data_IF_259568397446
#
_entry.id   IF_259568397446
#
_cell.length_a   1.000
_cell.length_b   1.000
_cell.length_c   1.000
_cell.angle_alpha   90.00
_cell.angle_beta   90.00
_cell.angle_gamma   90.00
#
_symmetry.space_group_name_H-M   'P 1'
#
loop_
_entity.id
_entity.type
_entity.pdbx_description
1 polymer ?
#
# COMPACT_ATOMS: atom_id res chain seq x y z
N UNK A 1 -12.79 18.96 -16.37
CA UNK A 1 -14.47 19.40 -15.64
C UNK A 1 -13.89 18.19 -14.07
N UNK A 2 -14.20 18.90 -12.64
CA UNK A 2 -13.68 17.58 -11.35
C UNK A 2 -14.04 16.74 -11.32
N UNK A 3 -13.32 15.46 -11.32
CA UNK A 3 -14.01 14.12 -11.17
C UNK A 3 -14.68 13.79 -10.02
N UNK A 4 -15.50 13.07 -8.95
CA UNK A 4 -15.15 13.07 -7.58
C UNK A 4 -14.47 11.45 -7.65
N UNK A 5 -13.95 11.33 -6.76
CA UNK A 5 -13.62 9.47 -6.56
C UNK A 5 -14.65 8.95 -5.82
N UNK A 6 -15.13 7.52 -5.77
CA UNK A 6 -15.99 6.88 -4.83
C UNK A 6 -15.24 5.53 -5.18
N UNK A 7 -14.84 5.64 -3.83
CA UNK A 7 -14.53 4.19 -3.08
C UNK A 7 -15.79 2.86 -3.45
N UNK A 8 -15.64 1.53 -3.66
CA UNK A 8 -16.64 0.69 -3.25
C UNK A 8 -16.00 -0.43 -2.66
N UNK A 9 -16.52 -0.94 -1.36
CA UNK A 9 -16.21 -1.86 -0.90
C UNK A 9 -17.54 -2.94 -1.50
N UNK A 10 -16.33 -4.50 -1.31
CA UNK A 10 -17.15 -5.54 -1.83
C UNK A 10 -18.43 -6.28 -1.08
N UNK A 11 -19.53 -6.29 -1.71
CA UNK A 11 -20.65 -6.62 -1.17
C UNK A 11 -20.90 -8.29 -0.97
N UNK A 12 -20.71 -8.54 0.62
CA UNK A 12 -21.22 -10.16 0.98
C UNK A 12 -22.89 -10.20 1.28
N UNK A 13 -22.95 -10.95 0.89
CA UNK A 13 -24.46 -11.17 0.76
C UNK A 13 -25.30 -12.51 1.47
N UNK A 14 -25.71 -12.65 2.31
CA UNK A 14 -26.70 -13.67 2.65
C UNK A 14 -28.10 -13.11 3.33
N UNK A 15 -29.29 -14.25 3.47
CA UNK A 15 -31.01 -13.58 3.27
C UNK A 15 -31.27 -12.91 4.04
N UNK A 16 -31.98 -11.61 4.03
CA UNK A 16 -33.66 -11.66 5.39
C UNK A 16 -34.26 -12.29 5.94
N UNK A 17 -34.49 -11.75 7.27
CA UNK A 17 -35.86 -12.18 7.71
C UNK A 17 -36.37 -10.90 8.25
N UNK A 18 -37.51 -11.15 8.27
CA UNK A 18 -38.92 -9.98 8.12
C UNK A 18 -38.92 -9.74 9.94
N UNK A 19 -39.10 -7.81 10.18
CA UNK A 19 -40.22 -7.27 10.92
C UNK A 19 -40.59 -6.36 10.60
N UNK A 20 -41.65 -5.79 10.27
CA UNK A 20 -42.09 -4.21 10.37
C UNK A 20 -42.25 -3.84 11.55
N UNK A 21 -41.57 -2.91 12.12
CA UNK A 21 -42.70 -1.87 12.86
C UNK A 21 -42.32 -0.37 12.76
N UNK A 22 -43.45 0.54 12.60
CA UNK A 22 -43.25 2.00 12.18
C UNK A 22 -42.85 2.58 13.30
N UNK A 23 -41.78 3.67 13.58
CA UNK A 23 -41.70 4.94 14.42
C UNK A 23 -41.31 6.37 13.34
N UNK A 24 -41.99 7.33 13.39
CA UNK A 24 -42.00 8.14 12.77
C UNK A 24 -41.58 9.23 13.94
N UNK A 25 -40.34 10.10 13.85
CA UNK A 25 -40.05 11.01 14.85
C UNK A 25 -38.80 12.40 14.33
N UNK A 26 -40.11 13.33 14.49
CA UNK A 26 -39.29 14.73 14.44
C UNK A 26 -37.98 15.21 14.45
N UNK A 27 -37.03 15.57 13.13
CA UNK A 27 -35.94 16.19 14.32
C UNK A 27 -36.29 17.89 13.65
N UNK A 28 -36.55 18.90 14.84
CA UNK A 28 -36.31 19.68 14.53
C UNK A 28 -34.85 20.31 14.13
N UNK A 29 -35.03 21.42 12.51
CA UNK A 29 -33.90 22.29 12.31
C UNK A 29 -33.57 23.27 13.39
N UNK A 30 -31.94 23.30 13.21
CA UNK A 30 -31.82 24.44 14.36
C UNK A 30 -30.20 24.53 12.91
N UNK A 31 -30.72 26.62 12.96
CA UNK A 31 -29.56 27.11 12.06
C UNK A 31 -28.12 27.40 12.60
N UNK A 32 -27.30 27.57 12.16
CA UNK A 32 -25.99 27.46 12.58
C UNK A 32 -25.32 28.67 11.71
N UNK A 33 -24.86 29.26 13.15
CA UNK A 33 -24.23 30.97 13.07
C UNK A 33 -22.90 30.49 12.60
N UNK A 34 -22.39 31.52 11.43
CA UNK A 34 -21.18 31.57 11.29
C UNK A 34 -20.28 32.69 12.01
N UNK A 35 -19.47 32.05 12.44
CA UNK A 35 -18.52 33.16 13.00
C UNK A 35 -17.18 33.95 12.31
N UNK A 36 -16.95 34.66 11.72
CA UNK A 36 -15.70 35.41 11.39
C UNK A 36 -14.73 35.16 12.46
N UNK A 37 -13.17 34.81 11.93
CA UNK A 37 -12.31 34.95 12.47
C UNK A 37 -11.32 35.87 11.52
N UNK A 38 -10.78 36.88 12.36
CA UNK A 38 -10.05 38.05 12.22
C UNK A 38 -8.53 37.70 12.32
N UNK A 39 -7.70 38.33 11.06
CA UNK A 39 -6.19 38.30 11.02
C UNK A 39 -5.40 39.35 12.06
N UNK A 40 -4.56 39.11 12.87
CA UNK A 40 -3.76 40.07 13.11
C UNK A 40 -1.92 39.07 13.29
N UNK A 41 -1.55 40.36 12.89
CA UNK A 41 -0.15 40.76 12.57
C UNK A 41 0.79 40.71 13.43
N UNK A 42 2.20 40.04 13.91
CA UNK A 42 3.05 41.15 14.24
C UNK A 42 4.15 40.51 15.19
N UNK A 43 5.43 40.33 15.18
CA UNK A 43 6.55 39.99 16.24
C UNK A 43 7.56 39.82 15.62
N UNK A 44 8.51 40.12 15.41
CA UNK A 44 10.24 40.71 14.95
C UNK A 44 11.15 40.08 16.18
N UNK A 45 11.79 39.33 16.11
CA UNK A 45 13.05 38.99 16.62
C UNK A 45 14.00 39.15 16.42
N UNK A 46 15.13 39.86 15.98
CA UNK A 46 16.19 40.14 16.14
C UNK A 46 17.33 40.04 17.08
N UNK A 47 18.52 39.36 17.06
CA UNK A 47 20.04 40.14 17.45
C UNK A 47 20.86 38.46 17.12
N UNK A 48 22.28 39.88 16.51
CA UNK A 48 23.22 39.05 15.65
C UNK A 48 24.18 39.22 17.36
N UNK A 49 24.63 38.03 16.94
CA UNK A 49 26.50 37.62 16.62
C UNK A 49 27.52 38.06 17.58
N UNK A 50 28.98 37.90 17.42
CA UNK A 50 30.30 37.74 17.93
C UNK A 50 30.59 36.27 18.95
N UNK A 51 31.36 35.39 18.60
CA UNK A 51 32.36 34.90 18.26
C UNK A 51 33.98 35.45 18.83
N UNK A 52 34.20 34.21 19.24
CA UNK A 52 35.54 33.55 19.30
C UNK A 52 37.02 33.90 20.57
N UNK A 53 37.05 33.26 20.76
CA UNK A 53 38.52 32.76 20.61
C UNK A 53 39.37 33.23 22.21
N UNK A 54 40.21 32.13 23.15
CA UNK A 54 40.89 32.33 23.93
C UNK A 54 42.55 32.70 23.60
N UNK A 55 42.98 33.25 24.00
CA UNK A 55 44.39 32.44 24.80
C UNK A 55 45.09 32.73 26.18
N UNK A 56 45.37 31.48 26.42
CA UNK A 56 46.95 31.45 27.78
C UNK A 56 47.39 32.47 28.25
N UNK A 57 48.34 31.35 29.27
CA UNK A 57 48.54 31.91 30.56
C UNK A 57 49.95 32.79 30.55
N UNK A 58 50.29 33.28 31.74
CA UNK A 58 51.66 32.60 32.11
C UNK A 58 51.94 32.61 33.78
N UNK A 59 52.81 32.19 34.09
CA UNK A 59 53.26 31.01 35.36
C UNK A 59 54.21 32.53 35.86
N UNK A 60 54.06 32.62 37.17
CA UNK A 60 55.57 32.10 38.21
C UNK A 60 55.25 32.23 39.86
N UNK A 61 55.68 31.53 40.16
CA UNK A 61 56.88 31.54 41.59
C UNK A 61 55.73 31.81 43.18
N UNK A 62 55.98 31.40 44.47
CA UNK A 62 56.83 30.75 45.30
C UNK A 62 56.68 31.92 46.18
N UNK A 63 56.50 31.62 47.86
CA UNK A 63 57.29 30.62 48.79
C UNK A 63 56.22 30.04 49.72
N UNK A 64 56.22 29.45 50.45
CA UNK A 64 56.27 28.84 51.82
C UNK A 64 55.47 29.76 52.97
N UNK A 65 54.37 28.62 53.36
CA UNK A 65 54.96 28.18 55.30
C UNK A 65 53.94 26.80 55.17
N UNK A 66 54.58 25.99 55.94
CA UNK A 66 53.43 24.65 56.71
C UNK A 66 52.79 24.99 57.71
N UNK A 67 51.97 23.87 57.28
CA UNK A 67 51.39 23.82 59.08
C UNK A 67 51.10 22.09 58.60
N UNK A 68 51.18 21.31 59.55
CA UNK A 68 50.79 19.76 59.57
C UNK A 68 49.28 19.94 59.77
N UNK A 69 48.56 18.50 59.50
CA UNK A 69 47.52 18.24 59.56
C UNK A 69 47.38 16.91 58.72
N UNK A 70 47.54 15.90 59.03
CA UNK A 70 47.64 14.64 58.38
C UNK A 70 45.87 14.48 58.53
N UNK A 71 44.85 14.29 57.57
CA UNK A 71 43.62 13.63 57.55
C UNK A 71 43.90 12.86 56.59
N UNK A 72 43.39 11.37 56.81
CA UNK A 72 43.72 10.38 55.81
C UNK A 72 42.61 10.99 54.72
N UNK A 73 42.55 10.53 53.70
CA UNK A 73 41.40 10.79 52.76
C UNK A 73 41.55 9.41 52.58
N UNK A 74 40.05 8.52 53.45
CA UNK A 74 40.15 7.46 52.92
C UNK A 74 39.87 7.36 51.57
N UNK A 75 39.84 6.21 50.60
CA UNK A 75 39.32 6.28 49.67
C UNK A 75 37.79 6.21 49.39
N UNK A 76 37.14 7.14 49.03
CA UNK A 76 35.87 6.81 48.38
C UNK A 76 35.53 5.70 47.71
N UNK A 77 34.69 5.15 48.80
CA UNK A 77 34.32 3.70 48.05
C UNK A 77 33.13 4.21 46.84
N UNK A 78 33.28 2.99 45.69
CA UNK A 78 32.19 3.58 44.60
C UNK A 78 31.13 3.31 45.27
N UNK A 79 29.82 4.00 45.40
CA UNK A 79 28.90 4.05 45.89
C UNK A 79 28.15 2.74 45.09
N UNK A 80 28.30 1.32 45.56
CA UNK A 80 28.00 0.31 45.05
C UNK A 80 26.62 0.20 44.76
N UNK A 81 25.44 0.63 43.83
CA UNK A 81 25.07 0.79 43.30
C UNK A 81 24.86 0.23 41.65
N UNK A 82 24.10 -0.82 41.29
CA UNK A 82 24.46 -0.82 39.98
C UNK A 82 23.04 0.00 39.05
N UNK A 83 23.43 0.92 38.38
CA UNK A 83 22.74 1.44 37.65
C UNK A 83 22.02 0.70 36.37
N UNK A 84 21.04 0.41 36.24
CA UNK A 84 20.06 -0.38 35.25
C UNK A 84 18.98 0.80 34.33
N UNK A 85 19.59 0.49 32.89
CA UNK A 85 18.79 1.57 31.70
C UNK A 85 18.10 0.36 31.11
N UNK A 86 16.63 0.59 30.75
CA UNK A 86 15.75 0.15 29.77
C UNK A 86 15.06 0.99 28.57
N UNK A 87 15.53 0.40 27.42
CA UNK A 87 15.08 0.90 26.49
C UNK A 87 13.41 -0.13 25.86
N UNK A 88 13.01 0.17 25.72
CA UNK A 88 12.52 1.55 25.61
C UNK A 88 12.09 1.91 26.92
N UNK A 89 12.08 3.55 27.45
CA UNK A 89 12.12 3.60 28.38
C UNK A 89 10.92 3.54 29.37
N UNK A 90 10.52 4.31 30.79
CA UNK A 90 9.58 4.04 31.37
C UNK A 90 8.19 4.61 30.92
N UNK A 91 7.48 4.13 30.55
CA UNK A 91 6.24 4.97 30.47
C UNK A 91 6.08 5.68 28.67
N UNK A 92 7.07 5.11 27.95
CA UNK A 92 7.17 4.94 26.44
C UNK A 92 6.09 4.79 25.90
N UNK A 93 5.42 5.30 25.06
CA UNK A 93 4.11 4.94 24.22
C UNK A 93 4.40 4.97 22.71
N UNK A 94 3.89 4.51 22.04
CA UNK A 94 4.17 4.00 20.51
C UNK A 94 5.56 4.02 20.20
N UNK A 95 5.73 2.76 20.70
CA UNK A 95 7.04 2.11 20.25
C UNK A 95 6.96 1.36 18.97
N UNK A 96 7.67 1.36 18.05
CA UNK A 96 7.64 0.49 16.93
C UNK A 96 8.00 -1.13 17.51
N UNK A 97 7.41 -1.61 17.22
CA UNK A 97 7.21 -3.26 17.59
C UNK A 97 8.93 -4.06 16.83
N UNK A 98 9.32 -3.84 16.10
CA UNK A 98 10.24 -4.19 15.61
C UNK A 98 11.52 -3.55 15.96
N UNK A 99 11.74 -2.36 16.99
CA UNK A 99 12.56 -2.17 18.01
C UNK A 99 12.88 -2.68 18.94
N UNK A 100 13.93 -3.65 19.34
CA UNK A 100 14.40 -4.02 20.47
C UNK A 100 14.51 -3.57 21.89
N UNK A 101 13.63 -4.24 22.82
CA UNK A 101 13.82 -3.96 24.16
C UNK A 101 15.55 -4.46 24.60
N UNK A 102 16.21 -3.71 25.10
CA UNK A 102 17.79 -3.38 25.65
C UNK A 102 17.50 -2.87 27.37
N UNK A 103 17.93 -4.18 27.92
CA UNK A 103 18.72 -3.39 29.28
C UNK A 103 19.64 -3.85 29.86
N UNK A 104 20.56 -2.47 29.66
CA UNK A 104 21.89 -2.60 30.13
C UNK A 104 22.33 -2.48 31.83
N UNK A 105 23.30 -2.79 32.06
CA UNK A 105 23.75 -2.76 33.62
C UNK A 105 25.00 -2.40 33.85
N UNK A 106 24.78 -1.02 34.41
CA UNK A 106 26.20 -0.08 34.64
C UNK A 106 26.52 -0.53 36.16
N UNK A 107 28.07 -1.01 36.78
CA UNK A 107 28.51 -0.64 37.87
C UNK A 107 27.90 -2.76 38.48
N UNK A 108 27.63 -3.17 37.85
CA UNK A 108 26.72 -4.83 38.39
C UNK A 108 26.67 -5.56 37.09
N UNK A 109 26.30 -6.62 36.81
CA UNK A 109 25.89 -7.53 36.12
C UNK A 109 24.02 -7.70 36.10
N UNK A 110 22.91 -7.86 34.97
CA UNK A 110 22.08 -8.03 34.77
C UNK A 110 21.88 -10.05 35.17
N UNK A 111 21.15 -10.65 36.61
CA UNK A 111 20.99 -11.95 36.47
C UNK A 111 19.51 -12.51 36.26
N UNK A 112 18.87 -11.59 35.71
CA UNK A 112 17.27 -12.30 35.77
C UNK A 112 16.70 -10.73 34.57
N UNK A 113 16.29 -10.95 33.60
CA UNK A 113 15.37 -9.89 33.31
C UNK A 113 14.24 -10.82 32.41
N UNK A 114 13.14 -10.35 32.27
CA UNK A 114 12.17 -10.90 31.93
C UNK A 114 10.92 -9.92 31.62
N UNK A 115 10.63 -9.82 30.28
CA UNK A 115 9.82 -8.66 29.08
C UNK A 115 8.37 -9.42 29.12
N UNK A 116 7.41 -8.90 29.43
CA UNK A 116 5.84 -9.43 29.09
C UNK A 116 4.82 -8.96 28.86
N UNK A 117 4.23 -9.49 27.87
CA UNK A 117 2.53 -8.90 27.32
C UNK A 117 2.02 -8.62 28.60
N UNK A 118 1.35 -7.80 28.51
CA UNK A 118 -0.01 -7.29 29.98
C UNK A 118 -0.78 -8.32 29.39
N UNK A 119 -1.27 -8.52 27.95
CA UNK A 119 -3.14 -8.74 27.94
C UNK A 119 -2.72 -10.90 27.88
N UNK A 120 -1.57 -11.13 27.83
CA UNK A 120 -1.74 -12.74 27.38
C UNK A 120 -1.02 -12.88 29.00
N UNK A 121 -0.07 -12.55 29.36
CA UNK A 121 1.19 -12.43 30.01
C UNK A 121 2.75 -13.39 29.41
N UNK A 122 2.50 -13.65 28.34
CA UNK A 122 3.61 -14.28 27.63
C UNK A 122 5.07 -13.49 27.53
N UNK A 123 5.68 -14.23 27.76
CA UNK A 123 6.76 -13.98 27.91
C UNK A 123 7.73 -13.49 26.24
N UNK A 124 8.37 -12.45 25.92
CA UNK A 124 9.16 -12.23 25.04
C UNK A 124 10.54 -13.04 24.98
N UNK A 125 10.87 -13.68 23.94
CA UNK A 125 12.48 -14.20 23.65
C UNK A 125 12.99 -13.18 23.93
N UNK A 126 14.23 -13.40 24.47
CA UNK A 126 15.98 -12.78 24.35
C UNK A 126 16.87 -12.72 25.13
N UNK A 127 18.04 -12.69 24.86
CA UNK A 127 19.42 -13.51 25.04
C UNK A 127 19.88 -12.21 26.48
N UNK A 128 20.74 -12.53 27.44
CA UNK A 128 21.40 -11.94 27.97
C UNK A 128 23.19 -11.99 27.86
N UNK A 129 23.75 -11.10 27.43
CA UNK A 129 25.18 -11.21 26.66
C UNK A 129 25.57 -11.94 28.55
N UNK A 130 26.95 -12.87 27.75
CA UNK A 130 27.44 -13.88 28.81
C UNK A 130 28.77 -12.76 29.65
N UNK A 131 28.63 -11.43 29.50
CA UNK A 131 29.00 -10.61 30.91
C UNK A 131 28.43 -10.09 31.34
N UNK A 132 26.74 -10.48 31.70
CA UNK A 132 25.77 -10.00 32.18
C UNK A 132 25.15 -8.40 31.81
N UNK A 133 26.21 -7.48 30.84
CA UNK A 133 25.90 -6.27 30.88
C UNK A 133 24.44 -6.16 30.13
N UNK A 134 24.16 -6.81 29.03
CA UNK A 134 23.45 -6.62 27.91
C UNK A 134 22.12 -7.30 27.99
N UNK A 135 20.76 -7.47 28.05
CA UNK A 135 19.90 -8.11 27.46
C UNK A 135 19.31 -7.34 26.45
N UNK A 136 19.10 -8.60 25.25
CA UNK A 136 18.30 -7.92 23.85
C UNK A 136 17.60 -8.57 23.64
N UNK A 137 15.87 -8.11 23.13
CA UNK A 137 14.97 -8.98 22.99
C UNK A 137 15.19 -9.63 21.56
N UNK A 138 15.32 -10.82 20.87
CA UNK A 138 15.60 -11.98 20.29
C UNK A 138 14.03 -11.80 18.74
N UNK A 139 13.13 -11.35 19.04
CA UNK A 139 11.99 -11.03 18.20
C UNK A 139 11.10 -10.05 17.99
N UNK A 140 10.63 -9.69 17.32
CA UNK A 140 9.52 -8.60 17.42
C UNK A 140 8.54 -8.66 18.05
N UNK A 141 8.13 -7.24 18.96
CA UNK A 141 7.15 -7.43 20.10
C UNK A 141 5.61 -7.18 18.84
N UNK A 142 4.51 -7.48 19.92
CA UNK A 142 3.49 -7.35 19.12
C UNK A 142 2.78 -5.66 19.35
N UNK A 143 2.12 -5.18 18.02
CA UNK A 143 1.38 -4.43 17.75
C UNK A 143 0.13 -4.03 19.13
N UNK A 144 -0.20 -3.11 19.49
CA UNK A 144 -1.71 -2.71 20.42
C UNK A 144 -1.12 -3.46 21.40
N UNK A 145 -0.06 -3.10 22.10
CA UNK A 145 0.46 -3.71 23.49
C UNK A 145 1.24 -3.29 24.35
N UNK A 146 1.07 -4.16 25.44
CA UNK A 146 1.68 -3.01 26.81
C UNK A 146 2.51 -4.01 27.77
N UNK A 147 4.02 -3.90 27.36
CA UNK A 147 4.72 -4.41 27.84
C UNK A 147 5.38 -4.05 29.20
N UNK A 148 5.83 -5.48 30.22
CA UNK A 148 6.59 -4.91 31.67
C UNK A 148 7.18 -5.89 31.46
N UNK A 149 8.72 -5.23 31.60
CA UNK A 149 10.30 -5.50 32.11
C UNK A 149 10.34 -5.49 33.39
N UNK A 150 10.46 -6.63 33.97
CA UNK A 150 11.50 -6.98 35.50
C UNK A 150 12.84 -7.08 35.18
N UNK A 151 13.78 -6.96 35.78
CA UNK A 151 15.10 -7.04 35.89
C UNK A 151 15.26 -7.07 37.43
N UNK A 152 16.18 -7.82 37.86
CA UNK A 152 17.50 -8.24 38.76
C UNK A 152 18.73 -7.63 38.37
N UNK A 153 19.52 -7.05 38.99
CA UNK A 153 21.05 -6.50 38.66
C UNK A 153 21.80 -7.29 40.04
N UNK A 154 22.94 -7.19 40.00
CA UNK A 154 23.76 -7.64 41.09
C UNK A 154 25.25 -6.82 40.86
N UNK A 155 25.52 -6.58 41.95
CA UNK A 155 26.86 -5.38 42.43
C UNK A 155 27.58 -6.35 43.86
N UNK A 156 28.11 -6.98 43.54
CA UNK A 156 29.10 -7.98 44.98
C UNK A 156 27.82 -8.77 45.15
N UNK A 157 27.81 -8.42 46.77
CA UNK A 157 26.51 -9.14 47.30
C UNK A 157 25.37 -8.59 47.32
N UNK A 158 25.15 -7.45 46.43
CA UNK A 158 23.40 -6.71 46.87
C UNK A 158 23.18 -6.91 45.24
N UNK A 159 21.46 -7.32 45.60
CA UNK A 159 20.49 -7.13 44.42
C UNK A 159 20.14 -5.98 44.40
N UNK A 160 19.46 -5.66 43.22
CA UNK A 160 18.65 -4.59 42.95
C UNK A 160 17.71 -4.79 42.31
N UNK A 161 16.13 -4.74 41.96
CA UNK A 161 15.07 -5.01 41.24
C UNK A 161 14.88 -3.75 40.43
N UNK A 162 14.22 -3.76 39.58
CA UNK A 162 13.13 -2.68 39.24
C UNK A 162 12.34 -3.34 37.90
N UNK A 163 10.95 -2.15 37.75
CA UNK A 163 10.22 -2.20 36.55
C UNK A 163 10.19 -1.28 35.49
N UNK A 164 9.78 -1.74 34.24
CA UNK A 164 9.50 -0.58 33.52
C UNK A 164 8.23 -1.56 32.59
N UNK A 165 7.42 -0.35 32.37
CA UNK A 165 6.26 -0.62 31.71
C UNK A 165 6.36 0.24 30.81
N UNK A 166 6.23 0.17 29.14
CA UNK A 166 5.70 1.20 27.76
C UNK A 166 4.87 0.21 26.97
N UNK A 167 4.33 0.81 26.15
CA UNK A 167 3.08 0.30 24.88
C UNK A 167 3.47 0.46 23.56
N UNK A 168 3.22 -0.49 22.58
CA UNK A 168 3.75 -0.32 21.16
C UNK A 168 3.04 0.15 20.63
N UNK A 169 3.11 0.71 19.36
CA UNK A 169 1.99 1.48 18.13
C UNK A 169 0.81 0.44 18.38
N UNK A 170 -0.48 1.52 18.84
CA UNK A 170 -1.93 1.32 18.88
C UNK A 170 -2.39 0.97 17.19
N UNK A 171 -3.56 0.14 17.35
CA UNK A 171 -4.33 -0.57 16.00
C UNK A 171 -4.86 0.77 15.11
N UNK A 172 -4.40 1.87 15.24
CA UNK A 172 -5.09 3.20 15.04
C UNK A 172 -3.85 3.70 13.73
N UNK A 173 -2.97 3.20 14.17
CA UNK A 173 -1.16 3.50 13.68
C UNK A 173 -0.77 2.57 13.38
N UNK A 174 -1.44 1.31 12.94
CA UNK A 174 -1.48 0.75 12.11
C UNK A 174 -1.92 0.58 10.50
N UNK A 175 -0.45 0.00 9.63
CA UNK A 175 -0.45 0.32 7.84
C UNK A 175 -0.75 -1.50 7.63
N UNK A 176 -1.29 -1.54 6.87
CA UNK A 176 -1.19 -2.69 6.11
C UNK A 176 -0.98 -1.94 4.55
N UNK A 177 -0.97 -3.57 3.90
CA UNK A 177 -0.65 -3.54 2.35
C UNK A 177 -1.03 -4.80 1.52
N UNK A 178 -1.93 -4.11 0.64
CA UNK A 178 -2.61 -5.88 -0.05
C UNK A 178 -1.83 -5.70 -1.73
N UNK A 179 -2.28 -6.93 -2.04
CA UNK A 179 -1.71 -6.86 -3.82
C UNK A 179 -2.91 -7.15 -4.34
N UNK A 180 -2.79 -7.09 -5.55
CA UNK A 180 -3.44 -7.17 -6.52
C UNK A 180 -3.54 -8.39 -7.07
N UNK A 181 -1.86 -8.94 -6.88
CA UNK A 181 -1.80 -10.19 -7.35
C UNK A 181 -1.86 -11.57 -5.70
N UNK A 182 -2.25 -12.40 -6.92
CA UNK A 182 -2.17 -13.59 -5.47
C UNK A 182 -0.89 -15.01 -5.74
N UNK A 183 -1.18 -15.25 -4.38
CA UNK A 183 0.01 -16.88 -4.22
C UNK A 183 -0.49 -17.80 -4.96
N UNK A 184 0.75 -18.41 -6.08
CA UNK A 184 0.56 -19.34 -7.03
C UNK A 184 -0.41 -19.47 -8.22
N UNK A 185 -0.75 -17.96 -8.71
CA UNK A 185 -1.64 -18.13 -9.23
C UNK A 185 -1.37 -17.34 -10.37
N UNK A 186 -1.74 -17.92 -11.66
CA UNK A 186 -0.94 -17.52 -13.18
C UNK A 186 -1.62 -16.09 -13.67
N UNK A 187 -0.62 -15.04 -13.90
CA UNK A 187 -1.26 -14.12 -14.82
C UNK A 187 -0.81 -13.86 -16.02
N UNK A 188 -1.29 -12.78 -16.97
CA UNK A 188 -0.54 -12.76 -18.59
C UNK A 188 0.68 -12.17 -18.18
N UNK A 189 1.20 -11.68 -19.07
CA UNK A 189 2.84 -11.28 -19.02
C UNK A 189 2.81 -9.54 -19.50
N UNK A 190 1.49 -9.33 -19.10
CA UNK A 190 0.87 -7.64 -19.22
C UNK A 190 0.66 -7.14 -17.77
N UNK A 191 0.81 -8.72 -16.86
CA UNK A 191 -0.03 -8.01 -15.43
C UNK A 191 0.96 -6.80 -14.61
N UNK A 192 0.19 -6.03 -14.31
CA UNK A 192 0.57 -4.84 -13.39
C UNK A 192 0.66 -4.72 -11.46
N UNK A 193 1.54 -5.04 -11.14
CA UNK A 193 1.52 -5.19 -9.61
C UNK A 193 0.90 -3.96 -8.91
N UNK A 194 -0.36 -4.35 -8.46
CA UNK A 194 -0.73 -3.03 -7.48
C UNK A 194 -0.75 -3.32 -5.68
N UNK A 195 -0.04 -2.20 -5.75
CA UNK A 195 -0.02 -2.32 -3.60
C UNK A 195 -0.95 -1.35 -3.06
N UNK A 196 -2.33 -1.97 -2.51
CA UNK A 196 -3.34 -0.73 -1.63
C UNK A 196 -2.58 -0.80 -0.86
N UNK A 197 -2.42 0.53 -0.09
CA UNK A 197 -1.81 0.38 1.53
C UNK A 197 -3.55 0.54 2.46
N UNK A 198 -3.95 0.34 3.50
CA UNK A 198 -4.66 0.17 4.19
C UNK A 198 -4.70 2.03 5.03
N UNK A 199 -3.77 2.11 4.80
CA UNK A 199 -3.56 3.74 5.34
C UNK A 199 -2.93 4.51 4.41
N UNK A 200 -2.53 6.17 4.29
CA UNK A 200 -2.50 6.81 3.16
C UNK A 200 -0.43 7.01 3.65
N UNK A 201 0.00 6.84 2.39
CA UNK A 201 2.19 6.84 2.86
C UNK A 201 2.05 8.48 2.01
N UNK A 202 2.73 8.75 3.14
CA UNK A 202 3.72 9.89 2.78
C UNK A 202 5.18 9.67 2.75
N UNK A 203 5.51 8.63 3.56
CA UNK A 203 7.46 8.48 3.21
C UNK A 203 7.29 7.39 1.85
N UNK A 204 6.88 8.00 0.73
CA UNK A 204 6.91 6.91 -0.89
C UNK A 204 8.18 6.43 -0.73
N UNK A 205 8.98 7.31 -0.94
CA UNK A 205 10.39 6.48 -0.66
C UNK A 205 10.71 5.75 -0.10
N UNK A 206 10.58 5.58 1.29
CA UNK A 206 11.09 4.39 2.35
C UNK A 206 10.02 3.14 1.68
N UNK A 207 8.57 3.45 1.68
CA UNK A 207 8.26 2.42 1.16
C UNK A 207 8.28 1.84 -0.38
N UNK A 208 9.02 2.50 -1.53
CA UNK A 208 9.30 2.11 -2.48
C UNK A 208 10.52 0.95 -2.21
N UNK A 209 11.60 1.73 -1.33
CA UNK A 209 12.99 1.42 -1.17
C UNK A 209 12.74 -0.34 -0.29
N UNK A 210 11.55 -0.21 0.40
CA UNK A 210 11.52 -1.73 1.31
C UNK A 210 10.67 -2.59 0.27
N UNK A 211 10.15 -2.14 -1.10
CA UNK A 211 9.71 -3.32 -2.29
C UNK A 211 10.63 -4.03 -3.05
N UNK A 212 10.36 -5.04 -2.84
CA UNK A 212 11.60 -6.01 -3.46
C UNK A 212 10.66 -6.70 -4.89
N UNK A 213 11.43 -6.52 -6.05
CA UNK A 213 10.43 -7.46 -7.18
C UNK A 213 11.61 -8.20 -7.63
N UNK A 214 11.17 -9.82 -7.82
CA UNK A 214 12.50 -10.75 -8.38
C UNK A 214 11.68 -11.62 -8.97
N UNK A 215 11.89 -11.78 -10.89
CA UNK A 215 11.50 -12.15 -12.01
C UNK A 215 12.76 -11.40 -12.99
N UNK A 216 12.29 -13.13 -14.02
CA UNK A 216 12.63 -12.02 -15.45
C UNK A 216 11.92 -10.45 -15.33
N UNK A 217 12.73 -9.37 -15.96
CA UNK A 217 12.16 -7.76 -16.13
C UNK A 217 12.41 -7.33 -15.02
N UNK A 218 12.74 -8.10 -13.96
CA UNK A 218 12.79 -7.65 -12.68
C UNK A 218 12.61 -6.09 -12.30
N UNK A 219 13.84 -5.29 -13.27
CA UNK A 219 13.78 -4.06 -13.29
C UNK A 219 12.81 -3.19 -13.77
N UNK A 220 12.32 -2.38 -13.14
CA UNK A 220 11.25 -1.60 -13.49
C UNK A 220 10.51 -0.61 -13.08
N UNK A 221 9.84 0.20 -12.73
CA UNK A 221 9.22 1.57 -12.65
C UNK A 221 8.60 1.36 -11.26
N UNK A 222 8.49 2.57 -10.50
CA UNK A 222 7.21 2.85 -9.10
C UNK A 222 6.11 3.90 -10.01
N UNK A 223 5.24 4.31 -9.73
CA UNK A 223 4.03 4.86 -9.70
C UNK A 223 3.30 5.05 -8.71
N UNK A 224 3.05 6.06 -8.39
CA UNK A 224 2.09 6.38 -7.00
C UNK A 224 0.83 6.91 -7.95
N UNK A 225 -0.38 6.59 -7.85
CA UNK A 225 -1.51 6.72 -8.10
C UNK A 225 -2.45 7.30 -6.91
N UNK A 226 -2.10 7.46 -6.11
CA UNK A 226 -2.65 7.88 -4.98
C UNK A 226 -1.47 7.91 -3.92
N UNK A 227 -1.86 8.52 -2.39
CA UNK A 227 -0.87 8.21 -1.57
C UNK A 227 -1.82 6.59 -0.88
N UNK A 228 -2.34 5.87 -1.41
CA UNK A 228 -2.80 4.62 -0.80
C UNK A 228 -2.17 3.84 -2.07
N UNK A 229 -2.25 4.30 -3.18
CA UNK A 229 -1.78 3.02 -4.45
C UNK A 229 -0.88 3.42 -5.34
N UNK A 230 0.11 2.56 -5.12
CA UNK A 230 1.14 2.65 -5.92
C UNK A 230 0.99 1.07 -6.69
N UNK A 231 1.63 1.42 -7.86
CA UNK A 231 1.38 0.57 -8.74
C UNK A 231 3.48 0.03 -9.23
N UNK A 232 3.88 -1.46 -9.64
CA UNK A 232 4.70 -1.49 -10.71
C UNK A 232 4.78 -1.83 -11.69
N UNK A 233 5.34 -2.05 -12.72
CA UNK A 233 5.90 -2.72 -13.74
C UNK A 233 7.03 -2.21 -14.14
N UNK A 234 7.75 -3.20 -14.96
CA UNK A 234 8.62 -3.56 -15.82
C UNK A 234 8.94 -2.93 -17.03
N UNK A 235 9.94 -2.18 -17.73
CA UNK A 235 9.82 -1.46 -19.24
C UNK A 235 8.97 -2.72 -20.38
N UNK A 236 9.46 -3.75 -19.77
CA UNK A 236 9.53 -4.57 -21.10
C UNK A 236 8.00 -5.79 -20.32
N UNK A 237 7.21 -6.22 -21.18
CA UNK A 237 6.30 -7.51 -20.70
C UNK A 237 7.47 -8.53 -19.98
N UNK A 238 6.59 -8.68 -18.46
CA UNK A 238 6.99 -10.30 -18.17
C UNK A 238 7.75 -11.23 -19.02
N UNK A 239 8.22 -12.13 -18.74
CA UNK A 239 8.96 -12.98 -19.90
C UNK A 239 7.99 -14.17 -19.51
N UNK A 240 7.27 -14.55 -21.04
CA UNK A 240 6.23 -16.09 -20.66
C UNK A 240 7.07 -17.46 -19.92
N UNK A 241 6.36 -17.39 -19.14
CA UNK A 241 5.98 -19.14 -18.08
C UNK A 241 7.35 -18.87 -17.01
N UNK A 242 7.43 -17.30 -16.69
CA UNK A 242 8.13 -16.99 -15.76
C UNK A 242 7.67 -17.18 -14.19
N UNK A 243 8.03 -17.40 -13.14
CA UNK A 243 8.66 -16.71 -11.69
C UNK A 243 8.56 -15.19 -11.55
N UNK A 244 7.46 -15.09 -10.73
CA UNK A 244 7.98 -12.76 -9.88
C UNK A 244 7.22 -13.42 -8.90
N UNK A 245 8.55 -13.09 -7.92
CA UNK A 245 8.16 -12.61 -6.25
C UNK A 245 8.11 -11.50 -6.17
N UNK A 246 7.16 -11.01 -5.72
CA UNK A 246 6.98 -9.23 -5.17
C UNK A 246 7.20 -9.61 -3.31
N UNK A 247 7.71 -9.09 -2.69
CA UNK A 247 7.73 -8.85 -1.68
C UNK A 247 7.81 -6.99 -0.81
N UNK A 248 7.10 -6.71 0.06
CA UNK A 248 6.70 -5.10 0.99
C UNK A 248 6.97 -5.92 1.70
N UNK A 249 8.52 -4.73 2.12
CA UNK A 249 8.94 -5.49 3.76
C UNK A 249 8.79 -4.07 4.70
N UNK A 250 7.50 -3.71 4.85
CA UNK A 250 6.75 -2.62 5.65
C UNK A 250 6.71 -2.65 7.18
N UNK A 251 6.62 -3.67 7.63
CA UNK A 251 6.78 -4.18 9.11
C UNK A 251 7.92 -3.15 9.79
N UNK A 252 7.08 -2.28 10.28
CA UNK A 252 8.20 -1.41 11.43
C UNK A 252 8.77 -0.23 10.62
N UNK A 253 8.02 -0.12 9.10
CA UNK A 253 8.58 1.33 8.74
C UNK A 253 7.32 2.40 8.74
N UNK A 254 8.13 3.40 9.07
CA UNK A 254 6.89 4.68 9.28
C UNK A 254 7.09 4.84 7.93
N UNK A 255 5.30 4.86 7.67
CA UNK A 255 4.99 5.61 6.01
C UNK A 255 4.39 6.60 6.37
N UNK A 256 4.56 7.53 7.64
CA UNK A 256 4.54 8.80 8.11
C UNK A 256 3.15 9.28 8.57
N UNK A 257 3.05 10.53 9.03
CA UNK A 257 2.14 10.61 10.04
C UNK A 257 1.65 9.75 11.22
N UNK A 258 3.09 9.43 12.05
CA UNK A 258 2.43 8.17 12.79
C UNK A 258 1.98 6.83 12.37
N UNK A 259 1.95 6.48 11.08
CA UNK A 259 1.62 5.41 10.67
C UNK A 259 2.78 4.40 10.60
N UNK A 260 2.78 3.01 11.29
CA UNK A 260 3.69 1.91 11.44
C UNK A 260 3.02 0.76 10.16
N UNK A 261 4.32 0.58 9.51
CA UNK A 261 3.79 -1.18 8.75
C UNK A 261 3.52 -2.00 9.63
N UNK A 262 2.46 -2.68 9.30
CA UNK A 262 1.99 -3.08 10.47
C UNK A 262 2.61 -4.86 9.73
N UNK A 263 2.94 -5.36 8.97
CA UNK A 263 3.36 -6.64 8.21
C UNK A 263 4.02 -6.65 7.04
N UNK A 264 5.14 -7.39 6.97
CA UNK A 264 5.47 -7.60 5.68
C UNK A 264 4.78 -8.90 4.92
N UNK A 265 4.58 -8.38 3.40
CA UNK A 265 3.66 -8.87 2.05
C UNK A 265 4.97 -9.62 1.70
N UNK A 266 4.43 -11.31 0.86
CA UNK A 266 5.38 -11.77 0.15
C UNK A 266 4.35 -12.60 -0.55
N UNK A 267 4.18 -12.39 -2.14
CA UNK A 267 3.42 -12.68 -2.84
C UNK A 267 4.26 -13.57 -4.20
N UNK A 268 4.14 -14.64 -4.44
CA UNK A 268 4.63 -15.67 -5.50
C UNK A 268 3.70 -15.91 -6.40
N UNK A 269 3.96 -15.15 -7.68
CA UNK A 269 2.89 -15.83 -8.95
C UNK A 269 3.95 -15.87 -9.89
N UNK A 270 3.02 -16.63 -11.07
CA UNK A 270 3.45 -16.89 -12.25
C UNK A 270 3.00 -16.14 -13.82
N UNK A 271 3.73 -16.03 -14.71
CA UNK A 271 3.01 -15.48 -15.94
C UNK A 271 2.65 -16.66 -17.32
N UNK A 272 1.87 -16.65 -17.86
CA UNK A 272 1.42 -17.59 -18.67
C UNK A 272 2.58 -17.14 -20.03
N UNK A 273 1.84 -18.05 -21.29
CA UNK A 273 2.02 -17.50 -22.57
C UNK A 273 1.67 -16.12 -22.86
N UNK A 274 2.37 -15.31 -23.93
CA UNK A 274 2.40 -13.81 -24.00
C UNK A 274 0.54 -14.15 -25.08
N UNK A 275 -0.33 -12.93 -24.04
CA UNK A 275 -1.26 -13.03 -25.02
C UNK A 275 -1.72 -11.73 -25.18
N UNK A 276 -1.96 -11.55 -26.58
CA UNK A 276 -2.62 -9.83 -26.74
C UNK A 276 -3.73 -10.08 -27.78
N UNK A 277 -4.80 -9.35 -27.51
CA UNK A 277 -5.64 -8.73 -28.76
C UNK A 277 -5.35 -6.97 -29.29
N UNK A 278 -5.60 -7.03 -30.14
CA UNK A 278 -5.58 -5.73 -31.17
C UNK A 278 -7.27 -5.65 -31.80
N UNK A 279 -8.23 -4.42 -31.32
CA UNK A 279 -9.42 -4.38 -31.84
C UNK A 279 -9.07 -3.14 -32.47
N UNK A 280 -9.52 -2.99 -33.85
CA UNK A 280 -9.24 -1.63 -34.45
C UNK A 280 -11.13 -1.56 -35.05
N UNK A 281 -11.24 -0.41 -34.82
CA UNK A 281 -12.81 0.45 -35.18
C UNK A 281 -12.46 0.83 -36.33
N UNK A 282 -12.00 0.96 -37.67
CA UNK A 282 -11.71 1.01 -38.84
C UNK A 282 -12.37 -0.31 -39.74
N UNK A 283 -11.85 -1.38 -39.28
CA UNK A 283 -12.14 -2.52 -39.35
C UNK A 283 -13.25 -2.95 -38.57
N UNK A 284 -13.40 -2.57 -37.95
CA UNK A 284 -14.47 -3.69 -36.71
C UNK A 284 -14.35 -5.23 -36.54
N UNK A 285 -12.44 -5.08 -36.25
CA UNK A 285 -12.04 -6.78 -36.06
C UNK A 285 -11.38 -6.81 -34.85
N UNK A 286 -11.59 -7.96 -34.12
CA UNK A 286 -10.54 -8.32 -33.26
C UNK A 286 -9.38 -9.44 -33.76
N UNK A 287 -8.32 -9.18 -33.18
CA UNK A 287 -7.40 -9.83 -33.76
C UNK A 287 -6.65 -10.37 -32.72
N UNK A 288 -6.54 -11.81 -32.27
CA UNK A 288 -5.87 -12.18 -31.08
C UNK A 288 -4.72 -12.74 -31.57
N UNK A 289 -3.41 -12.75 -30.47
CA UNK A 289 -2.13 -13.36 -31.13
C UNK A 289 -2.30 -14.34 -29.52
N UNK A 290 -1.37 -15.29 -29.59
CA UNK A 290 -0.90 -15.88 -28.69
C UNK A 290 1.09 -16.16 -29.44
N UNK A 291 1.83 -15.63 -28.20
CA UNK A 291 3.20 -15.65 -28.58
C UNK A 291 3.97 -14.91 -30.17
N UNK A 292 3.30 -13.86 -30.03
CA UNK A 292 3.05 -13.12 -31.37
C UNK A 292 2.90 -14.02 -32.35
N UNK A 293 1.96 -15.16 -32.80
CA UNK A 293 1.40 -15.25 -33.72
C UNK A 293 -0.21 -15.47 -33.41
N UNK A 294 -0.50 -14.97 -34.93
CA UNK A 294 -1.91 -14.93 -35.38
C UNK A 294 -3.07 -16.30 -34.62
N UNK A 295 -4.13 -16.49 -34.12
CA UNK A 295 -4.53 -17.58 -33.39
C UNK A 295 -6.01 -17.07 -33.75
N UNK A 296 -6.41 -16.11 -33.95
CA UNK A 296 -7.54 -16.23 -34.50
C UNK A 296 -8.32 -14.27 -34.93
N UNK A 297 -9.29 -14.34 -35.73
CA UNK A 297 -9.93 -13.24 -35.72
C UNK A 297 -11.31 -12.77 -36.16
N UNK A 298 -11.78 -12.01 -35.16
CA UNK A 298 -13.65 -12.10 -35.19
C UNK A 298 -13.85 -10.48 -35.54
N UNK A 299 -15.43 -10.43 -36.13
CA UNK A 299 -15.96 -9.58 -36.62
C UNK A 299 -16.27 -8.86 -35.18
N UNK A 300 -16.41 -7.58 -34.85
CA UNK A 300 -16.79 -6.92 -33.83
C UNK A 300 -17.85 -5.86 -33.62
N UNK A 301 -18.21 -5.68 -32.46
CA UNK A 301 -18.67 -3.89 -32.27
C UNK A 301 -18.48 -3.10 -31.51
N UNK A 302 -18.24 -2.18 -31.40
CA UNK A 302 -17.37 -1.07 -30.07
C UNK A 302 -18.35 0.01 -29.67
N UNK A 303 -17.92 0.77 -29.28
CA UNK A 303 -18.99 2.00 -28.43
C UNK A 303 -19.99 2.99 -29.65
N UNK A 304 -20.75 2.91 -29.47
CA UNK A 304 -21.14 4.34 -30.72
C UNK A 304 -21.09 5.36 -30.20
N UNK A 305 -21.46 6.40 -31.14
CA UNK A 305 -20.62 8.02 -31.07
C UNK A 305 -20.61 8.58 -29.88
N UNK A 306 -22.00 8.21 -29.04
CA UNK A 306 -22.44 9.05 -27.76
C UNK A 306 -21.62 8.49 -26.17
N UNK A 307 -21.23 7.02 -26.57
CA UNK A 307 -20.53 6.56 -25.78
C UNK A 307 -19.26 5.78 -26.53
N UNK A 308 -18.28 6.27 -27.29
CA UNK A 308 -17.00 5.61 -27.68
C UNK A 308 -16.24 4.97 -27.28
N UNK A 309 -15.49 3.70 -27.64
CA UNK A 309 -14.53 2.87 -26.99
C UNK A 309 -13.32 3.57 -26.74
N UNK A 310 -12.83 3.42 -25.43
CA UNK A 310 -11.78 4.23 -25.50
C UNK A 310 -10.64 3.52 -26.29
N UNK A 311 -9.42 4.43 -26.45
CA UNK A 311 -8.62 3.66 -27.09
C UNK A 311 -7.17 3.46 -26.23
N UNK A 312 -6.35 2.68 -26.67
CA UNK A 312 -5.09 2.36 -26.16
C UNK A 312 -4.80 0.73 -25.44
N UNK A 313 -3.95 0.46 -24.92
CA UNK A 313 -3.64 -0.80 -24.56
C UNK A 313 -4.71 -1.06 -22.81
N UNK A 314 -5.15 -2.04 -22.17
CA UNK A 314 -5.62 -2.02 -21.86
C UNK A 314 -5.31 -3.73 -20.83
N UNK A 315 -5.32 -3.86 -19.89
CA UNK A 315 -4.84 -4.92 -19.07
C UNK A 315 -6.25 -5.67 -18.52
N UNK A 316 -6.24 -7.05 -19.31
CA UNK A 316 -7.63 -7.82 -18.05
C UNK A 316 -7.49 -7.94 -17.06
N UNK A 317 -8.60 -7.61 -16.52
CA UNK A 317 -8.50 -7.55 -14.61
C UNK A 317 -9.48 -8.61 -14.08
N UNK A 318 -10.25 -8.82 -14.97
CA UNK A 318 -10.95 -10.13 -14.39
C UNK A 318 -11.81 -11.28 -15.34
N UNK A 319 -12.53 -11.80 -14.96
CA UNK A 319 -13.07 -13.08 -15.97
C UNK A 319 -14.07 -13.41 -15.98
N UNK A 320 -15.46 -13.47 -16.23
CA UNK A 320 -16.60 -14.27 -15.56
C UNK A 320 -17.77 -14.86 -16.81
N UNK A 321 -17.52 -16.36 -16.19
CA UNK A 321 -18.33 -17.07 -17.59
C UNK A 321 -19.99 -16.24 -17.74
N UNK A 322 -20.32 -15.62 -16.95
CA UNK A 322 -21.80 -14.77 -16.48
C UNK A 322 -21.15 -13.85 -16.06
N UNK A 323 -22.07 -12.45 -16.55
CA UNK A 323 -21.83 -11.12 -15.74
C UNK A 323 -22.88 -10.22 -15.93
N UNK A 324 -23.58 -10.11 -14.44
CA UNK A 324 -24.73 -8.93 -14.63
C UNK A 324 -24.73 -7.53 -15.40
N UNK A 325 -24.90 -7.24 -16.41
CA UNK A 325 -24.95 -5.51 -16.95
C UNK A 325 -26.09 -5.11 -16.49
N UNK A 326 -25.68 -3.63 -15.53
CA UNK A 326 -26.86 -2.82 -15.17
C UNK A 326 -26.52 -1.20 -15.85
N UNK A 327 -27.74 -0.93 -16.39
CA UNK A 327 -27.00 0.93 -16.54
C UNK A 327 -26.93 1.17 -15.42
N UNK A 328 -28.07 1.67 -14.31
CA UNK A 328 -27.48 1.80 -13.00
C UNK A 328 -25.91 1.72 -12.69
N UNK A 329 -25.02 0.86 -13.30
CA UNK A 329 -23.43 1.34 -12.94
C UNK A 329 -22.80 2.31 -13.79
N UNK A 330 -23.74 2.66 -14.70
CA UNK A 330 -23.16 4.16 -15.81
C UNK A 330 -24.04 5.51 -15.13
N UNK A 331 -24.52 5.04 -14.18
CA UNK A 331 -25.96 6.75 -13.65
C UNK A 331 -26.81 6.39 -14.07
N UNK A 332 -27.29 5.40 -15.35
CA UNK A 332 -28.44 5.58 -15.96
C UNK A 332 -29.92 4.86 -15.68
N UNK A 333 -31.11 5.37 -15.81
CA UNK A 333 -32.33 4.70 -15.57
C UNK A 333 -32.85 4.75 -16.55
N UNK A 334 -34.46 4.34 -16.72
CA UNK A 334 -35.24 3.94 -17.51
C UNK A 334 -35.82 5.35 -17.32
N UNK A 335 -35.94 5.47 -19.35
CA UNK A 335 -35.99 6.60 -19.43
C UNK A 335 -34.73 7.13 -19.99
N UNK A 336 -33.61 7.19 -19.53
CA UNK A 336 -32.91 7.96 -20.64
C UNK A 336 -32.28 7.43 -21.73
N UNK A 337 -31.85 8.56 -22.51
CA UNK A 337 -31.91 7.98 -23.76
C UNK A 337 -30.97 6.94 -24.16
N UNK A 338 -30.29 6.62 -23.54
CA UNK A 338 -29.09 5.18 -23.77
C UNK A 338 -29.08 3.74 -22.52
N UNK A 339 -30.65 4.33 -21.78
CA UNK A 339 -30.99 3.01 -21.03
C UNK A 339 -30.95 2.01 -21.72
N UNK A 340 -30.12 0.69 -21.00
CA UNK A 340 -30.44 -0.81 -21.62
C UNK A 340 -31.26 -1.46 -19.89
N UNK A 341 -32.08 -2.56 -20.52
CA UNK A 341 -32.58 -3.02 -19.21
C UNK A 341 -31.10 -3.82 -19.02
N UNK A 342 -31.27 -4.46 -17.35
CA UNK A 342 -30.30 -5.45 -17.45
C UNK A 342 -30.51 -6.46 -17.67
N UNK A 343 -28.86 -7.22 -18.18
CA UNK A 343 -28.91 -8.60 -18.48
C UNK A 343 -27.69 -9.16 -18.34
N UNK A 344 -27.42 -10.18 -18.47
CA UNK A 344 -26.51 -11.86 -18.20
C UNK A 344 -25.52 -11.66 -19.68
N UNK A 345 -24.57 -11.03 -19.81
CA UNK A 345 -23.70 -11.37 -20.90
C UNK A 345 -22.58 -12.76 -20.33
N UNK A 346 -22.41 -13.09 -21.38
CA UNK A 346 -21.44 -14.69 -21.13
C UNK A 346 -20.05 -14.36 -22.18
N UNK A 347 -19.34 -14.99 -21.20
CA UNK A 347 -17.60 -14.90 -21.64
C UNK A 347 -16.85 -13.58 -21.73
N UNK A 348 -17.33 -12.87 -20.08
CA UNK A 348 -17.14 -11.19 -20.22
C UNK A 348 -15.19 -11.17 -19.65
N UNK A 349 -14.90 -10.38 -20.46
CA UNK A 349 -13.12 -10.24 -19.65
C UNK A 349 -13.53 -8.44 -19.55
N UNK A 350 -13.12 -8.10 -18.40
CA UNK A 350 -13.27 -6.49 -17.81
C UNK A 350 -11.93 -5.94 -18.07
N UNK A 351 -12.50 -4.60 -19.10
CA UNK A 351 -10.86 -4.03 -19.46
C UNK A 351 -10.41 -2.85 -18.42
N UNK A 352 -11.31 -2.03 -18.27
CA UNK A 352 -12.05 -0.82 -17.12
C UNK A 352 -12.44 -1.11 -16.10
N UNK A 353 -12.11 -0.13 -14.78
CA UNK A 353 -13.45 0.15 -13.81
C UNK A 353 -14.75 0.71 -13.95
N UNK A 354 -14.20 1.49 -15.28
CA UNK A 354 -15.54 2.58 -15.70
C UNK A 354 -16.85 1.28 -16.70
N UNK A 355 -15.93 0.28 -16.73
CA UNK A 355 -16.89 -0.64 -17.18
C UNK A 355 -16.91 -0.87 -19.06
N UNK A 356 -15.96 -0.98 -19.21
CA UNK A 356 -15.02 -1.66 -20.46
C UNK A 356 -15.01 -2.96 -21.02
N UNK A 357 -15.63 -3.68 -21.34
CA UNK A 357 -15.38 -5.16 -21.31
C UNK A 357 -15.66 -5.52 -22.97
N UNK A 358 -14.85 -6.95 -22.90
CA UNK A 358 -15.29 -7.98 -23.96
C UNK A 358 -16.15 -9.13 -23.75
N UNK A 359 -17.21 -9.26 -24.36
CA UNK A 359 -18.04 -10.21 -24.20
C UNK A 359 -18.89 -10.34 -25.46
N UNK A 360 -20.13 -11.72 -25.50
CA UNK A 360 -20.22 -12.31 -26.37
C UNK A 360 -21.50 -11.31 -26.53
N UNK A 361 -21.93 -10.66 -27.88
CA UNK A 361 -22.89 -9.62 -28.26
C UNK A 361 -23.78 -10.08 -27.95
N UNK A 362 -25.01 -9.40 -27.44
CA UNK A 362 -26.47 -10.11 -27.70
C UNK A 362 -27.33 -10.46 -29.04
N UNK A 363 -28.24 -11.24 -28.95
CA UNK A 363 -28.84 -11.55 -30.17
C UNK A 363 -29.25 -10.15 -30.96
N UNK A 364 -29.67 -9.02 -30.39
CA UNK A 364 -29.65 -7.92 -31.35
C UNK A 364 -28.25 -7.46 -31.81
N UNK A 365 -27.30 -7.18 -31.48
CA UNK A 365 -26.43 -6.53 -31.62
C UNK A 365 -25.71 -7.61 -33.18
N UNK A 366 -25.55 -8.98 -33.02
CA UNK A 366 -25.13 -9.92 -33.74
C UNK A 366 -25.28 -9.27 -35.05
N UNK A 367 -26.27 -8.88 -35.74
CA UNK A 367 -26.02 -8.83 -37.03
C UNK A 367 -24.95 -7.29 -37.64
N UNK A 368 -24.94 -6.95 -36.42
CA UNK A 368 -23.97 -5.83 -36.63
C UNK A 368 -22.55 -5.93 -36.54
N UNK A 369 -22.16 -6.79 -36.27
CA UNK A 369 -20.57 -7.14 -36.24
C UNK A 369 -19.85 -7.17 -37.17
N UNK A 370 -18.54 -6.39 -37.38
CA UNK A 370 -18.03 -5.81 -38.14
C UNK A 370 -18.71 -4.69 -39.34
N UNK A 371 -19.54 -3.99 -38.84
CA UNK A 371 -20.19 -3.39 -39.86
C UNK A 371 -20.68 -2.01 -38.81
N UNK A 372 -21.31 -1.97 -37.78
CA UNK A 372 -20.96 -0.66 -36.79
C UNK A 372 -20.61 -0.57 -35.29
N UNK A 373 -21.18 0.49 -34.70
CA UNK A 373 -20.75 0.53 -33.29
C UNK A 373 -22.26 0.51 -32.43
N UNK A 374 -22.62 -0.01 -31.32
CA UNK A 374 -24.14 0.59 -31.33
C UNK A 374 -24.13 -0.23 -29.12
N UNK A 375 -22.50 -0.33 -29.02
CA UNK A 375 -22.15 -0.76 -27.47
C UNK A 375 -22.58 0.85 -26.90
N UNK A 376 -22.20 0.82 -25.48
CA UNK A 376 -21.71 1.47 -24.47
C UNK A 376 -20.67 1.73 -24.05
N UNK A 377 -19.40 1.38 -24.99
CA UNK A 377 -17.65 1.22 -24.95
C UNK A 377 -17.65 -0.31 -24.95
N UNK A 378 -18.27 -1.23 -24.86
CA UNK A 378 -17.86 -2.67 -24.92
C UNK A 378 -17.73 -2.77 -26.09
N UNK A 379 -16.44 -3.84 -26.22
CA UNK A 379 -16.10 -4.56 -27.52
C UNK A 379 -16.92 -5.84 -27.28
N UNK A 380 -17.86 -6.20 -28.25
CA UNK A 380 -19.30 -7.62 -28.74
C UNK A 380 -18.63 -8.02 -29.58
N UNK A 381 -18.22 -9.79 -29.37
CA UNK A 381 -17.95 -10.59 -30.26
C UNK A 381 -19.32 -11.44 -30.40
N UNK A 382 -18.64 -12.10 -31.67
CA UNK A 382 -19.87 -13.58 -31.74
C UNK A 382 -19.18 -14.70 -30.68
N UNK A 383 -20.30 -15.39 -30.61
CA UNK A 383 -19.99 -16.46 -29.67
C UNK A 383 -18.84 -17.06 -29.50
N UNK A 384 -18.33 -17.47 -30.53
CA UNK A 384 -16.74 -18.84 -30.99
C UNK A 384 -15.62 -17.64 -30.28
N UNK A 385 -16.04 -16.17 -30.55
CA UNK A 385 -15.04 -15.08 -30.51
C UNK A 385 -14.61 -14.51 -29.14
N UNK A 386 -16.05 -14.54 -28.31
CA UNK A 386 -16.21 -14.47 -26.86
C UNK A 386 -15.24 -15.23 -26.23
N UNK A 387 -16.00 -16.70 -26.58
CA UNK A 387 -15.53 -17.59 -25.96
C UNK A 387 -13.90 -17.72 -26.08
N UNK A 388 -13.32 -18.26 -27.52
CA UNK A 388 -11.92 -17.89 -27.62
C UNK A 388 -10.93 -16.84 -26.61
N UNK A 389 -11.57 -15.48 -26.34
CA UNK A 389 -10.85 -15.26 -25.57
C UNK A 389 -11.37 -15.17 -24.31
N UNK A 390 -12.30 -15.38 -24.13
CA UNK A 390 -12.58 -15.94 -22.15
C UNK A 390 -11.50 -18.00 -21.59
N UNK A 391 -11.65 -18.32 -22.30
CA UNK A 391 -10.74 -19.92 -22.46
C UNK A 391 -9.58 -19.29 -22.56
N UNK A 392 -8.98 -18.72 -23.50
CA UNK A 392 -7.86 -18.52 -24.06
C UNK A 392 -6.64 -17.38 -23.18
N UNK A 393 -7.46 -16.11 -23.14
CA UNK A 393 -6.88 -15.00 -22.37
C UNK A 393 -7.37 -15.11 -20.67
N UNK A 394 -6.61 -14.62 -20.14
CA UNK A 394 -6.79 -14.52 -18.63
C UNK A 394 -6.24 -12.84 -17.86
N UNK A 395 -6.22 -12.90 -16.80
CA UNK A 395 -6.23 -11.63 -15.92
C UNK A 395 -4.56 -11.12 -16.67
N UNK A 396 -4.21 -10.07 -16.76
CA UNK A 396 -3.32 -10.09 -16.92
C UNK A 396 -2.57 -9.73 -18.55
N UNK A 397 -3.27 -10.57 -18.92
CA UNK A 397 -3.29 -10.51 -20.71
C UNK A 397 -4.02 -9.35 -21.31
N UNK A 398 -3.07 -8.78 -22.40
CA UNK A 398 -3.37 -7.07 -23.37
C UNK A 398 -4.18 -7.06 -24.34
N UNK A 399 -5.34 -6.07 -23.91
CA UNK A 399 -6.25 -5.89 -25.44
C UNK A 399 -5.89 -4.46 -25.72
N UNK A 400 -5.65 -4.10 -27.02
CA UNK A 400 -5.20 -2.68 -27.56
C UNK A 400 -6.46 -2.65 -28.06
N UNK A 401 -7.21 -0.91 -28.01
CA UNK A 401 -8.22 -0.47 -29.12
C UNK A 401 -7.45 0.63 -29.93
N UNK A 402 -7.62 0.54 -31.22
CA UNK A 402 -7.46 1.35 -32.07
C UNK A 402 -8.65 2.32 -32.70
N UNK A 403 -8.01 3.57 -33.55
CA UNK A 403 -9.31 4.03 -34.10
C UNK A 403 -10.50 4.19 -34.01
N UNK A 404 -10.58 4.58 -32.93
CA UNK A 404 -12.05 5.00 -31.91
C UNK A 404 -12.74 6.71 -32.26
N UNK A 405 -11.58 7.81 -32.50
CA UNK A 405 -11.58 8.64 -32.36
C UNK A 405 -11.37 9.36 -30.82
N UNK A 406 -11.62 8.55 -29.95
CA UNK A 406 -11.34 9.05 -28.48
C UNK A 406 -10.45 8.48 -27.77
N UNK A 407 -10.20 9.27 -26.92
CA UNK A 407 -8.98 9.07 -25.60
C UNK A 407 -8.77 8.12 -25.48
N UNK A 408 -7.55 7.72 -25.17
CA UNK A 408 -7.12 6.21 -24.25
C UNK A 408 -7.84 5.93 -22.94
N UNK A 409 -7.93 4.77 -22.67
CA UNK A 409 -8.45 4.68 -21.36
C UNK A 409 -7.41 5.36 -20.37
N UNK A 410 -7.77 5.88 -19.06
CA UNK A 410 -7.45 6.86 -17.91
C UNK A 410 -6.29 5.61 -17.64
N UNK A 411 -5.09 5.41 -17.15
CA UNK A 411 -3.83 4.68 -16.91
C UNK A 411 -4.97 3.68 -15.87
N UNK A 412 -5.76 5.10 -14.36
CA UNK A 412 -6.46 4.40 -13.27
C UNK A 412 -7.33 3.93 -13.27
N UNK A 413 -8.23 3.84 -14.59
CA UNK A 413 -9.72 3.67 -14.75
C UNK A 413 -8.93 1.56 -15.40
N UNK A 414 -8.56 1.28 -14.46
CA UNK A 414 -8.16 -0.24 -14.99
C UNK A 414 -6.34 -0.49 -14.82
N UNK A 415 -6.02 -0.91 -15.49
CA UNK A 415 -4.99 -1.05 -15.87
C UNK A 415 -4.08 -0.59 -17.61
N UNK A 416 -3.88 0.54 -17.33
CA UNK A 416 -3.78 1.31 -18.45
C UNK A 416 -1.98 1.58 -18.23
N UNK A 417 -1.25 1.19 -17.54
CA UNK A 417 -0.11 1.35 -17.26
C UNK A 417 0.84 1.63 -18.77
N UNK A 418 0.56 0.52 -19.34
CA UNK A 418 1.14 0.61 -20.75
C UNK A 418 1.06 1.38 -21.28
N UNK A 419 0.20 2.55 -21.40
CA UNK A 419 -0.07 3.31 -22.65
C UNK A 419 1.17 4.66 -21.68
N UNK A 420 1.49 4.63 -20.95
CA UNK A 420 2.24 5.81 -20.18
C UNK A 420 3.67 5.24 -20.62
N UNK A 421 4.63 6.31 -21.56
CA UNK A 421 6.28 5.60 -21.89
C UNK A 421 6.80 5.03 -21.05
N UNK A 422 8.14 4.35 -20.53
CA UNK A 422 8.40 4.06 -19.54
C UNK A 422 9.37 4.88 -18.53
N UNK A 423 9.70 5.55 -19.54
CA UNK A 423 10.74 6.59 -19.23
C UNK A 423 9.79 7.98 -18.75
N UNK A 424 8.26 8.16 -18.43
CA UNK A 424 7.51 8.49 -17.87
C UNK A 424 6.91 8.31 -16.70
N UNK A 425 6.90 6.91 -16.29
CA UNK A 425 6.37 5.89 -15.70
C UNK A 425 6.08 6.40 -14.36
N UNK A 426 7.17 6.81 -13.77
CA UNK A 426 7.38 7.63 -12.44
C UNK A 426 7.12 8.53 -12.33
N UNK A 427 6.72 9.03 -13.23
CA UNK A 427 6.41 10.95 -12.83
C UNK A 427 4.66 11.33 -12.86
N UNK A 428 4.53 11.06 -11.24
CA UNK A 428 2.94 11.20 -11.23
C UNK A 428 2.05 12.54 -12.26
N UNK A 429 2.46 13.59 -12.65
CA UNK A 429 2.38 14.96 -13.21
C UNK A 429 1.98 14.09 -14.84
N UNK A 430 3.04 13.50 -14.99
CA UNK A 430 2.57 13.17 -16.25
C UNK A 430 1.33 12.66 -17.32
N UNK A 431 0.65 12.86 -17.85
CA UNK A 431 -0.38 12.74 -18.95
C UNK A 431 -0.27 12.90 -20.17
N UNK A 432 -1.06 11.87 -20.75
CA UNK A 432 -1.10 11.30 -22.14
C UNK A 432 -2.59 11.93 -22.91
N UNK A 433 -2.99 11.11 -23.89
CA UNK A 433 -4.28 11.71 -24.47
C UNK A 433 -5.03 10.65 -23.77
N UNK A 434 -5.85 10.86 -22.42
CA UNK A 434 -6.43 10.25 -21.77
C UNK A 434 -7.85 11.08 -21.16
#
# INVERSE_FOLDING_TARGET
MKSPSHHRDPLSGTPRDTARTAGASARRRRPVIACLALAGLLGLSACAAGSDAAPAAPSSAASSSADAAASGSAPSTPSGTVRVEVSPGADASMVNPVDPVVVTADGGELTDVTVSAASSGERVEGELAEDGHEWRSSAPLAFDETYTVDYTARAGDRDSTGQSVFSTVDAAHEADVALNVKDGQTYGVWQVVEFNFSEPVVNKDEVEKAVTVDGAHRDGAFRWYSDRKLRFRPEQPWDPNAKVTVTANILGKDLGNGMIGNGNKTVSFRTGAEQRAFVDNDTKTLVAYVNGKETGRWPVTLGNPDWPSTTGKKVIIEQAASYAFKASSLNLKPGDPHYYPPFDASNVSRLTWSGEFIHQALPSAMPVLGVANVSHGCVGMPPEGAAYIFETFRPGDMVEVVNTDYPQADPDDGYGDWNIPFEHYSDEDWHGNW
#
